data_IF_355541130468
#
_entry.id   IF_355541130468
#
_cell.length_a   1.000
_cell.length_b   1.000
_cell.length_c   1.000
_cell.angle_alpha   90.00
_cell.angle_beta   90.00
_cell.angle_gamma   90.00
#
_symmetry.space_group_name_H-M   'P 1'
#
loop_
_entity.id
_entity.type
_entity.pdbx_description
1 polymer ?
#
# COMPACT_ATOMS: atom_id res chain seq x y z
N UNK A 1 9.54 -25.39 11.38
CA UNK A 1 11.06 -25.65 12.22
C UNK A 1 11.49 -24.20 11.24
N UNK A 2 12.20 -23.47 12.55
CA UNK A 2 13.14 -22.49 12.01
C UNK A 2 14.43 -22.46 12.63
N UNK A 3 15.52 -22.56 11.89
CA UNK A 3 16.70 -23.05 11.54
C UNK A 3 17.38 -21.63 11.42
N UNK A 4 18.57 -20.82 12.82
CA UNK A 4 19.03 -20.14 13.28
C UNK A 4 20.37 -20.78 12.56
N UNK A 5 21.61 -19.81 12.12
CA UNK A 5 22.80 -20.09 12.65
C UNK A 5 23.34 -20.85 13.76
N UNK A 6 23.53 -20.48 14.69
CA UNK A 6 23.81 -21.01 15.62
C UNK A 6 23.08 -22.69 15.74
N UNK A 7 22.26 -23.36 15.51
CA UNK A 7 21.70 -24.64 15.21
C UNK A 7 22.75 -25.40 14.52
N UNK A 8 23.36 -24.96 13.34
CA UNK A 8 24.14 -25.22 12.40
C UNK A 8 25.83 -25.28 12.86
N UNK A 9 25.70 -23.92 13.50
CA UNK A 9 27.56 -24.24 14.41
C UNK A 9 26.51 -25.47 15.77
N UNK A 10 26.36 -25.59 16.48
CA UNK A 10 25.70 -26.76 17.06
C UNK A 10 25.85 -27.97 16.88
N UNK A 11 25.26 -28.12 15.23
CA UNK A 11 25.44 -29.24 15.10
C UNK A 11 26.75 -29.92 14.21
N UNK A 12 27.57 -28.66 14.22
CA UNK A 12 29.29 -29.13 13.72
C UNK A 12 29.71 -29.65 14.87
N UNK A 13 29.47 -28.96 15.82
CA UNK A 13 30.39 -28.70 17.45
C UNK A 13 29.73 -30.21 18.09
N UNK A 14 28.79 -30.89 17.46
CA UNK A 14 28.05 -32.21 18.03
C UNK A 14 28.81 -33.42 17.10
N UNK A 15 29.81 -32.59 15.91
CA UNK A 15 30.05 -33.43 14.70
C UNK A 15 28.93 -34.21 14.33
N UNK A 16 27.59 -34.01 13.86
CA UNK A 16 26.79 -34.52 13.05
C UNK A 16 27.24 -34.11 11.75
N UNK A 17 26.87 -33.25 11.65
CA UNK A 17 28.22 -32.37 10.06
C UNK A 17 29.54 -31.69 10.22
N UNK A 18 29.94 -31.97 9.05
CA UNK A 18 31.45 -31.11 9.29
C UNK A 18 31.32 -29.45 8.94
N UNK A 19 32.15 -28.34 9.87
CA UNK A 19 31.79 -27.26 9.40
C UNK A 19 31.72 -26.79 8.21
N UNK A 20 32.68 -27.55 7.57
CA UNK A 20 32.81 -26.99 6.02
C UNK A 20 31.14 -27.27 5.29
N UNK A 21 30.70 -28.57 5.90
CA UNK A 21 29.40 -28.82 4.95
C UNK A 21 28.02 -28.01 5.57
N UNK A 22 28.29 -27.54 7.38
CA UNK A 22 27.50 -26.84 7.61
C UNK A 22 27.04 -25.30 7.26
N UNK A 23 28.53 -24.99 6.77
CA UNK A 23 28.96 -23.35 6.08
C UNK A 23 28.32 -23.15 4.67
N UNK A 24 28.35 -24.83 4.28
CA UNK A 24 27.82 -24.45 2.52
C UNK A 24 25.97 -24.69 3.15
N UNK A 25 26.10 -25.69 3.99
CA UNK A 25 24.56 -25.52 3.76
C UNK A 25 23.89 -24.39 3.94
N UNK A 26 24.33 -23.66 5.11
CA UNK A 26 23.91 -22.14 5.51
C UNK A 26 23.97 -21.09 3.79
N UNK A 27 24.68 -21.34 2.96
CA UNK A 27 25.07 -20.21 1.87
C UNK A 27 23.87 -21.23 1.38
N UNK A 28 23.35 -22.41 0.68
CA UNK A 28 22.25 -22.82 0.25
C UNK A 28 20.90 -22.25 0.73
N UNK A 29 20.67 -22.34 2.11
CA UNK A 29 19.42 -22.03 2.90
C UNK A 29 19.19 -20.39 2.83
N UNK A 30 20.32 -19.78 2.61
CA UNK A 30 20.19 -18.45 2.24
C UNK A 30 19.83 -17.98 0.89
N UNK A 31 20.22 -18.78 0.01
CA UNK A 31 20.19 -18.81 -1.54
C UNK A 31 18.38 -18.75 -1.76
N UNK A 32 18.54 -20.65 -1.10
CA UNK A 32 16.95 -20.55 -1.10
C UNK A 32 15.47 -20.12 -0.65
N UNK A 33 16.38 -19.20 0.55
CA UNK A 33 15.17 -18.46 0.92
C UNK A 33 15.96 -16.69 0.79
N UNK A 34 16.02 -16.19 -0.22
CA UNK A 34 16.86 -14.68 0.01
C UNK A 34 15.51 -13.52 0.17
N UNK A 35 14.24 -14.03 0.64
CA UNK A 35 13.43 -12.75 0.92
C UNK A 35 12.82 -12.91 2.25
N UNK A 36 13.28 -14.29 3.31
CA UNK A 36 12.41 -14.03 4.74
C UNK A 36 12.63 -12.51 5.36
N UNK A 37 11.66 -12.05 5.21
CA UNK A 37 11.70 -10.39 5.87
C UNK A 37 11.81 -10.82 7.57
N UNK A 38 13.03 -10.86 7.93
CA UNK A 38 13.33 -11.01 9.17
C UNK A 38 12.94 -9.33 10.05
N UNK A 39 12.12 -9.89 10.86
CA UNK A 39 11.92 -9.03 12.28
C UNK A 39 13.24 -7.74 12.63
N UNK A 40 13.89 -7.20 12.10
CA UNK A 40 14.98 -6.62 12.00
C UNK A 40 14.35 -4.77 12.47
N UNK A 41 14.97 -4.30 13.37
CA UNK A 41 14.65 -2.66 13.74
C UNK A 41 15.01 -1.94 12.39
N UNK A 42 15.29 -2.00 11.15
CA UNK A 42 15.67 -1.30 10.20
C UNK A 42 13.78 -1.96 8.98
N UNK A 43 13.79 -2.93 9.91
CA UNK A 43 12.42 -2.99 8.18
C UNK A 43 11.53 -2.54 9.36
N UNK A 44 11.30 -2.55 10.43
CA UNK A 44 10.17 -1.83 11.41
C UNK A 44 10.43 -0.42 11.12
N UNK A 45 11.19 0.11 11.09
CA UNK A 45 11.61 1.42 10.32
C UNK A 45 11.22 1.92 9.63
N UNK A 46 10.99 1.04 8.29
CA UNK A 46 10.84 1.05 6.86
C UNK A 46 8.84 1.29 6.79
N UNK A 47 8.25 0.41 7.71
CA UNK A 47 6.96 -0.06 7.89
C UNK A 47 6.23 1.08 8.49
N UNK A 48 6.69 1.34 9.75
CA UNK A 48 6.44 2.62 10.64
C UNK A 48 6.21 4.53 9.93
N UNK A 49 7.67 4.30 9.30
CA UNK A 49 7.51 5.65 8.31
C UNK A 49 6.51 5.34 7.16
N UNK A 50 6.39 4.44 6.43
CA UNK A 50 5.54 3.94 5.89
C UNK A 50 4.19 4.45 6.16
N UNK A 51 3.64 4.01 7.32
CA UNK A 51 2.30 4.49 8.12
C UNK A 51 2.21 5.85 8.21
N UNK A 52 3.68 6.49 8.54
CA UNK A 52 3.48 7.75 9.01
C UNK A 52 3.09 8.68 8.21
N UNK A 53 3.78 8.57 6.58
CA UNK A 53 4.03 9.00 5.21
C UNK A 53 2.16 8.58 4.72
N UNK A 54 2.09 7.41 5.13
CA UNK A 54 0.18 7.49 4.45
C UNK A 54 -0.92 8.27 5.72
N UNK A 55 -0.45 8.15 7.08
CA UNK A 55 -1.14 9.03 7.76
C UNK A 55 -1.07 10.77 7.37
N UNK A 56 0.08 11.34 7.61
CA UNK A 56 0.40 12.26 7.29
C UNK A 56 -0.30 13.27 5.96
N UNK A 57 -0.39 12.00 4.59
CA UNK A 57 -1.05 12.43 4.00
C UNK A 57 -2.34 12.16 3.94
N UNK A 58 -3.07 11.41 4.29
CA UNK A 58 -4.57 11.34 5.07
C UNK A 58 -4.85 12.34 5.75
N UNK A 59 -3.87 12.99 6.75
CA UNK A 59 -4.63 14.07 7.75
C UNK A 59 -3.74 15.86 6.37
N UNK A 60 -3.21 15.61 5.98
CA UNK A 60 -2.78 16.76 5.17
C UNK A 60 -3.45 17.31 3.69
N UNK A 61 -4.25 16.30 2.87
CA UNK A 61 -5.33 16.31 2.54
C UNK A 61 -6.40 16.83 3.25
N UNK A 62 -6.72 16.37 3.81
CA UNK A 62 -7.69 16.96 5.02
C UNK A 62 -7.81 18.60 4.79
N UNK A 63 -6.41 18.65 5.23
CA UNK A 63 -6.61 20.67 5.31
C UNK A 63 -6.17 21.37 4.02
N UNK A 64 -5.32 20.62 3.23
CA UNK A 64 -4.29 21.65 1.84
C UNK A 64 -5.49 21.54 0.96
N UNK A 65 -6.36 20.49 1.05
CA UNK A 65 -7.57 20.18 -0.52
C UNK A 65 -8.38 21.79 -0.53
N UNK A 66 -8.97 22.34 0.71
CA UNK A 66 -9.45 23.31 0.27
C UNK A 66 -9.21 24.66 0.05
N UNK A 67 -7.72 24.73 0.03
CA UNK A 67 -7.28 25.99 -0.89
C UNK A 67 -6.71 25.64 -2.14
N UNK A 68 -6.39 24.80 -2.96
CA UNK A 68 -5.48 24.55 -3.74
C UNK A 68 -6.75 24.05 -5.20
N UNK A 69 -8.03 23.59 -4.86
CA UNK A 69 -8.60 22.92 -5.95
C UNK A 69 -8.64 21.78 -6.43
N UNK A 70 -9.74 21.19 -7.35
CA UNK A 70 -9.63 19.40 -7.88
C UNK A 70 -8.51 19.38 -8.94
N UNK A 71 -7.86 20.10 -9.75
CA UNK A 71 -6.89 19.48 -10.81
C UNK A 71 -5.90 19.64 -9.88
N UNK A 72 -5.52 20.56 -9.11
CA UNK A 72 -4.48 20.72 -8.44
C UNK A 72 -3.95 19.13 -7.49
N UNK A 73 -5.32 18.88 -6.97
CA UNK A 73 -5.08 17.42 -6.13
C UNK A 73 -4.48 16.44 -7.10
N UNK A 74 -5.34 16.24 -8.16
CA UNK A 74 -5.11 14.75 -9.59
C UNK A 74 -3.71 15.39 -9.40
N UNK A 75 -2.91 16.32 -9.94
CA UNK A 75 -1.81 16.68 -10.52
C UNK A 75 -0.54 16.10 -9.87
N UNK A 76 -0.92 16.24 -8.25
CA UNK A 76 -0.51 15.97 -7.15
C UNK A 76 -0.20 14.31 -6.90
N UNK A 77 -1.13 13.81 -6.52
CA UNK A 77 -1.53 12.61 -6.65
C UNK A 77 -0.41 11.86 -7.73
N UNK A 78 -1.41 12.50 -8.90
CA UNK A 78 -0.14 11.60 -10.48
C UNK A 78 1.16 11.54 -9.71
N UNK A 79 1.94 12.94 -9.88
CA UNK A 79 3.01 13.27 -9.53
C UNK A 79 3.34 12.58 -8.01
N UNK A 80 3.24 12.47 -6.94
CA UNK A 80 3.42 11.47 -6.33
C UNK A 80 3.31 9.88 -6.37
N UNK A 81 2.69 9.36 -7.13
CA UNK A 81 1.89 8.28 -7.67
C UNK A 81 3.52 7.85 -8.57
N UNK A 82 3.81 8.42 -9.35
CA UNK A 82 4.71 8.24 -10.63
C UNK A 82 6.48 8.19 -9.83
N UNK A 83 6.65 9.39 -8.89
CA UNK A 83 7.86 9.44 -8.72
C UNK A 83 7.58 7.75 -6.99
N UNK A 84 6.51 7.56 -6.31
CA UNK A 84 6.74 6.27 -5.33
C UNK A 84 6.83 4.88 -6.39
N UNK A 85 6.63 5.02 -8.02
CA UNK A 85 6.72 3.80 -8.96
C UNK A 85 8.18 4.26 -9.51
N UNK A 86 8.62 5.24 -9.71
CA UNK A 86 9.92 5.23 -10.46
C UNK A 86 10.98 4.82 -8.96
N UNK A 87 10.78 5.26 -8.09
CA UNK A 87 11.56 5.59 -6.59
C UNK A 87 11.60 3.85 -6.20
N UNK A 88 10.23 3.20 -6.03
CA UNK A 88 10.28 2.21 -6.18
C UNK A 88 11.01 0.88 -6.94
N UNK A 89 10.95 0.99 -7.92
CA UNK A 89 11.54 0.22 -9.10
C UNK A 89 12.83 0.25 -9.14
N UNK A 90 13.38 1.80 -9.11
CA UNK A 90 15.73 1.60 -9.06
C UNK A 90 15.03 0.81 -7.91
N UNK A 91 14.84 1.10 -5.82
CA UNK A 91 14.94 0.30 -4.91
C UNK A 91 15.01 -0.61 -4.77
N UNK A 92 14.06 -1.51 -5.74
CA UNK A 92 13.99 -3.27 -5.76
C UNK A 92 14.71 -3.70 -6.90
N UNK A 93 14.87 -3.07 -7.90
CA UNK A 93 16.25 -3.85 -8.29
C UNK A 93 17.75 -3.85 -7.47
N UNK A 94 17.80 -3.47 -6.18
CA UNK A 94 18.52 -3.97 -5.53
C UNK A 94 18.17 -4.97 -4.41
N UNK A 95 18.89 -6.20 -4.34
CA UNK A 95 18.68 -7.70 -3.66
C UNK A 95 17.57 -6.99 -1.86
N UNK A 96 18.82 -6.19 -1.37
CA UNK A 96 18.03 -5.75 0.06
C UNK A 96 17.20 -4.93 0.45
N UNK A 97 16.60 -4.16 -0.90
CA UNK A 97 15.79 -3.43 -1.11
C UNK A 97 14.44 -3.45 -1.32
N UNK A 98 14.46 -4.85 -1.34
CA UNK A 98 12.54 -5.27 -1.62
C UNK A 98 11.51 -4.83 -1.23
N UNK A 99 11.89 -5.06 0.06
CA UNK A 99 10.86 -4.40 0.98
C UNK A 99 10.60 -2.81 1.18
N UNK A 100 11.08 -2.09 1.11
CA UNK A 100 11.14 -0.66 1.62
C UNK A 100 10.66 0.04 -0.23
N UNK A 101 11.33 -0.95 -1.37
CA UNK A 101 10.87 -0.56 -2.78
C UNK A 101 9.24 -1.36 -3.00
N UNK A 102 8.80 -2.41 -2.28
CA UNK A 102 7.34 -2.69 -2.18
C UNK A 102 6.36 -2.03 -1.45
N UNK A 103 7.11 -0.73 -0.53
CA UNK A 103 6.10 -0.12 0.22
C UNK A 103 6.06 1.37 -0.25
N UNK A 104 7.19 1.52 -1.02
CA UNK A 104 6.78 2.56 -2.30
C UNK A 104 5.11 2.37 -3.01
N UNK A 105 5.62 1.04 -3.46
CA UNK A 105 4.18 0.75 -4.41
C UNK A 105 2.94 0.28 -3.45
N UNK A 106 3.00 0.21 -2.13
CA UNK A 106 1.90 0.43 -1.83
C UNK A 106 1.23 1.75 -1.52
N UNK A 107 2.53 2.99 -1.26
CA UNK A 107 2.03 4.43 -0.98
C UNK A 107 1.49 4.89 -2.66
N UNK A 108 2.03 4.58 -3.72
CA UNK A 108 1.70 5.04 -4.73
C UNK A 108 0.15 4.35 -4.96
N UNK A 109 -0.18 2.87 -4.54
CA UNK A 109 -2.13 2.81 -4.81
C UNK A 109 -2.46 3.12 -3.97
N UNK A 110 -2.04 4.05 -2.67
CA UNK A 110 -2.76 4.88 -1.85
C UNK A 110 -3.01 6.18 -2.38
N UNK A 111 -2.39 6.59 -3.19
CA UNK A 111 -2.55 7.79 -4.18
C UNK A 111 -3.76 8.05 -5.52
N UNK A 112 -4.37 6.47 -5.92
CA UNK A 112 -5.18 6.20 -6.23
C UNK A 112 -6.80 6.76 -6.33
N UNK A 113 -6.92 7.21 -4.58
CA UNK A 113 -8.68 7.35 -5.02
C UNK A 113 -8.24 9.00 -4.67
N UNK A 114 -7.04 9.43 -4.40
CA UNK A 114 -7.42 10.66 -4.50
C UNK A 114 -7.34 11.51 -6.34
N UNK A 115 -6.12 10.07 -7.40
CA UNK A 115 -6.29 10.96 -8.38
C UNK A 115 -7.81 10.97 -8.68
N UNK A 116 -8.62 9.88 -8.84
CA UNK A 116 -9.74 9.51 -9.30
C UNK A 116 -10.75 10.60 -8.42
N UNK A 117 -10.95 11.44 -7.65
CA UNK A 117 -11.49 12.38 -6.37
C UNK A 117 -10.84 13.59 -7.45
N UNK A 118 -9.68 14.31 -7.81
CA UNK A 118 -9.53 15.21 -7.93
C UNK A 118 -10.21 15.19 -9.56
N UNK A 119 -9.63 14.18 -10.40
CA UNK A 119 -10.26 13.64 -11.80
C UNK A 119 -11.65 14.29 -11.84
N UNK A 120 -13.08 13.23 -10.90
CA UNK A 120 -13.96 13.72 -11.17
C UNK A 120 -14.56 14.83 -10.79
N UNK A 121 -13.94 15.81 -9.47
CA UNK A 121 -14.05 16.87 -9.37
C UNK A 121 -13.90 18.46 -10.04
N UNK A 122 -12.69 17.80 -10.75
CA UNK A 122 -12.03 19.10 -12.21
C UNK A 122 -12.93 18.65 -13.24
N UNK A 123 -13.14 17.81 -14.22
CA UNK A 123 -14.01 17.65 -14.99
C UNK A 123 -15.54 17.59 -14.73
N UNK A 124 -15.93 18.03 -13.78
CA UNK A 124 -17.07 18.21 -13.18
C UNK A 124 -18.17 16.65 -13.65
N UNK A 125 -17.89 15.71 -13.87
CA UNK A 125 -18.45 14.74 -14.21
C UNK A 125 -19.21 14.06 -13.14
N UNK A 126 -20.35 14.46 -12.81
CA UNK A 126 -21.43 13.98 -11.47
C UNK A 126 -22.12 12.63 -12.43
N UNK A 127 -21.86 11.52 -11.88
CA UNK A 127 -22.81 10.45 -12.62
C UNK A 127 -24.12 10.69 -11.82
N UNK A 128 -24.20 10.77 -10.92
CA UNK A 128 -25.36 10.77 -9.70
C UNK A 128 -25.99 11.93 -9.07
N UNK A 129 -24.44 12.39 -7.95
CA UNK A 129 -25.02 13.81 -7.51
C UNK A 129 -23.36 14.61 -6.89
N UNK A 130 -22.99 15.65 -6.90
CA UNK A 130 -22.06 16.71 -6.25
C UNK A 130 -21.09 15.97 -5.16
N UNK A 131 -20.12 15.55 -5.00
CA UNK A 131 -19.68 14.96 -3.90
C UNK A 131 -19.15 16.19 -2.89
N UNK A 132 -19.49 17.29 -2.92
CA UNK A 132 -18.95 18.19 -1.87
C UNK A 132 -17.31 18.26 -1.23
N UNK A 133 -16.76 18.63 -0.03
CA UNK A 133 -15.45 19.05 -0.31
C UNK A 133 -14.88 17.66 0.92
N UNK A 134 -13.58 17.59 0.04
CA UNK A 134 -12.84 16.50 0.96
C UNK A 134 -13.02 16.13 2.27
N UNK A 135 -13.45 17.09 3.23
CA UNK A 135 -13.65 17.44 4.51
C UNK A 135 -14.79 16.32 4.53
N UNK A 136 -15.43 16.49 4.12
CA UNK A 136 -16.52 15.21 4.28
C UNK A 136 -16.00 13.74 4.11
N UNK A 137 -14.81 13.17 4.06
CA UNK A 137 -14.17 11.62 3.83
C UNK A 137 -14.97 10.99 4.98
N UNK A 138 -15.40 11.55 6.08
CA UNK A 138 -15.81 11.07 7.07
C UNK A 138 -17.32 10.79 7.73
N UNK A 139 -17.74 11.59 7.14
CA UNK A 139 -19.87 11.55 7.55
C UNK A 139 -20.74 11.17 6.46
N UNK A 140 -19.98 11.26 5.44
CA UNK A 140 -20.87 11.11 4.11
C UNK A 140 -20.41 9.79 2.67
N UNK A 141 -20.91 9.09 3.09
CA UNK A 141 -21.54 7.82 2.46
C UNK A 141 -21.80 8.17 1.04
N UNK A 142 -21.35 8.93 0.28
CA UNK A 142 -22.33 9.17 -0.78
C UNK A 142 -22.28 8.25 -2.72
N UNK A 143 -22.67 8.12 -2.67
CA UNK A 143 -23.04 6.82 -3.80
C UNK A 143 -21.63 7.09 -5.31
N UNK A 144 -21.50 8.50 -5.13
CA UNK A 144 -20.25 8.79 -6.31
C UNK A 144 -19.25 8.04 -5.76
N UNK A 145 -18.78 7.16 -4.56
CA UNK A 145 -17.56 7.06 -4.28
C UNK A 145 -17.02 5.34 -5.02
N UNK A 146 -18.21 4.49 -5.42
CA UNK A 146 -17.74 3.13 -6.03
C UNK A 146 -16.58 3.33 -7.32
N UNK A 147 -16.71 4.09 -7.74
CA UNK A 147 -15.55 4.44 -8.89
C UNK A 147 -13.64 4.60 -8.11
N UNK A 148 -13.99 5.45 -7.19
CA UNK A 148 -12.57 5.64 -6.74
C UNK A 148 -12.05 4.73 -5.73
N UNK A 149 -13.02 3.34 -5.18
CA UNK A 149 -12.21 2.34 -4.66
C UNK A 149 -12.32 1.26 -5.66
N UNK A 150 -12.86 1.07 -6.71
CA UNK A 150 -12.70 0.01 -8.09
C UNK A 150 -11.36 0.48 -8.42
N UNK A 151 -11.23 1.96 -8.84
CA UNK A 151 -10.05 2.14 -9.32
C UNK A 151 -8.86 1.68 -8.30
N UNK A 152 -9.28 2.10 -6.91
CA UNK A 152 -7.78 1.55 -5.97
C UNK A 152 -7.75 0.35 -6.43
N UNK A 153 -8.76 -0.86 -6.16
CA UNK A 153 -8.56 -2.26 -5.95
C UNK A 153 -7.91 -2.71 -7.47
N UNK A 154 -8.31 -2.06 -9.15
CA UNK A 154 -8.01 -1.72 -9.89
C UNK A 154 -5.67 -2.20 -9.85
N UNK A 155 -5.53 -0.67 -9.44
CA UNK A 155 -4.26 0.03 -9.06
C UNK A 155 -3.47 -1.22 -8.48
N UNK A 156 -4.03 -1.50 -6.98
CA UNK A 156 -3.79 -2.55 -5.92
C UNK A 156 -3.12 -4.02 -6.71
N UNK A 157 -4.53 -4.13 -7.83
CA UNK A 157 -4.31 -5.82 -8.29
C UNK A 157 -3.32 -5.42 -9.52
N UNK A 158 -2.86 -4.70 -9.99
CA UNK A 158 -2.03 -4.02 -11.10
C UNK A 158 -0.76 -4.16 -9.95
N UNK A 159 -0.54 -3.59 -8.95
CA UNK A 159 0.97 -3.82 -8.14
C UNK A 159 0.86 -4.63 -7.62
N UNK A 160 0.14 -5.63 -7.43
CA UNK A 160 0.20 -7.20 -7.07
C UNK A 160 0.69 -8.24 -7.89
N UNK A 161 0.53 -7.93 -9.27
CA UNK A 161 1.07 -8.81 -10.48
C UNK A 161 2.15 -8.21 -10.74
N UNK A 162 2.77 -6.99 -10.78
CA UNK A 162 3.69 -6.44 -10.79
C UNK A 162 5.08 -6.74 -9.61
N UNK A 163 4.18 -6.59 -8.48
CA UNK A 163 5.30 -6.78 -7.42
C UNK A 163 4.23 -7.93 -6.33
N UNK A 164 4.90 -9.11 -6.07
CA UNK A 164 4.30 -9.81 -4.81
C UNK A 164 5.17 -9.43 -4.13
N UNK A 165 3.88 -8.75 -2.94
CA UNK A 165 4.31 -7.65 -1.95
C UNK A 165 3.32 -7.81 -1.23
N UNK A 166 3.11 -8.92 0.31
CA UNK A 166 2.24 -8.75 0.86
C UNK A 166 1.53 -7.62 1.66
N UNK A 167 1.75 -6.49 1.89
CA UNK A 167 1.06 -5.11 2.29
C UNK A 167 0.74 -4.81 1.41
N UNK A 168 0.70 -4.54 0.34
CA UNK A 168 0.00 -4.27 -0.53
C UNK A 168 -1.50 -4.69 -0.94
N UNK A 169 -1.60 -5.82 -0.50
CA UNK A 169 -3.11 -6.28 0.17
C UNK A 169 -4.05 -5.42 1.42
N UNK A 170 -2.86 -4.55 2.33
CA UNK A 170 -3.96 -3.65 2.94
C UNK A 170 -4.62 -2.74 2.37
N UNK A 171 -3.84 -2.22 1.41
CA UNK A 171 -4.75 -1.00 0.68
C UNK A 171 -6.10 -1.32 0.17
N UNK A 172 -5.85 -2.90 -0.84
CA UNK A 172 -6.52 -3.19 -1.14
C UNK A 172 -7.92 -3.99 -0.34
N UNK A 173 -7.50 -4.53 0.63
CA UNK A 173 -8.49 -4.58 1.92
C UNK A 173 -9.24 -3.55 2.21
N UNK A 174 -8.47 -2.22 2.27
CA UNK A 174 -9.33 -0.76 2.87
C UNK A 174 -10.34 -1.15 1.73
N UNK A 175 -10.10 -0.94 0.52
CA UNK A 175 -10.81 -0.27 -0.40
C UNK A 175 -12.03 -1.20 -0.54
N UNK A 176 -11.90 -2.21 -0.40
CA UNK A 176 -12.60 -3.60 -0.73
C UNK A 176 -13.55 -3.64 0.22
N UNK A 177 -13.08 -3.18 1.53
CA UNK A 177 -14.00 -2.57 2.90
C UNK A 177 -15.11 -1.18 2.77
N UNK A 178 -14.53 -0.17 2.23
CA UNK A 178 -15.05 0.79 1.48
C UNK A 178 -16.72 0.48 0.84
N UNK A 179 -16.13 0.09 -0.24
CA UNK A 179 -17.10 -0.45 -1.36
C UNK A 179 -17.75 -1.08 -0.98
N UNK A 180 -17.72 -2.25 -0.02
CA UNK A 180 -18.61 -3.14 0.62
C UNK A 180 -19.86 -2.01 1.37
N UNK A 181 -19.47 -1.10 2.04
CA UNK A 181 -20.34 0.31 2.81
C UNK A 181 -21.40 0.52 1.65
N UNK A 182 -20.37 0.78 1.12
CA UNK A 182 -20.94 2.00 -0.66
C UNK A 182 -22.00 0.80 -1.24
N UNK A 183 -22.05 -0.16 -1.02
CA UNK A 183 -22.96 -1.37 -1.76
C UNK A 183 -24.15 -1.49 -1.01
N UNK A 184 -23.62 -1.92 0.19
CA UNK A 184 -24.64 -1.83 1.10
C UNK A 184 -25.96 -0.47 1.55
N UNK A 185 -25.47 0.53 1.55
CA UNK A 185 -26.26 1.84 1.03
C UNK A 185 -26.85 1.97 -0.21
N UNK A 186 -26.20 1.50 -1.21
CA UNK A 186 -27.37 1.71 -2.65
C UNK A 186 -28.25 0.27 -2.22
N UNK A 187 -28.13 -0.86 -2.07
CA UNK A 187 -29.33 -1.71 -1.60
C UNK A 187 -29.98 -1.11 -0.81
N UNK A 188 -29.74 -0.63 0.45
CA UNK A 188 -31.00 -0.23 1.48
C UNK A 188 -31.86 0.77 1.21
N UNK A 189 -31.52 1.11 0.05
CA UNK A 189 -31.90 2.19 -0.58
C UNK A 189 -32.48 3.87 0.01
N UNK A 190 -31.62 3.73 1.31
CA UNK A 190 -31.68 5.01 1.88
C UNK A 190 -30.28 5.87 1.39
N UNK A 191 -30.29 7.21 1.05
CA UNK A 191 -29.18 8.00 0.09
C UNK A 191 -28.62 8.93 1.40
N UNK A 192 -29.28 8.46 2.43
CA UNK A 192 -28.42 9.20 3.61
C UNK A 192 -28.81 8.13 4.78
N UNK A 193 -27.55 7.63 5.26
CA UNK A 193 -27.34 7.18 6.67
C UNK A 193 -26.41 8.44 7.65
N UNK A 194 -27.18 8.85 8.54
CA UNK A 194 -26.51 10.22 8.86
C UNK A 194 -26.12 9.30 10.34
N UNK A 195 -25.29 9.26 10.77
CA UNK A 195 -24.47 8.94 12.26
C UNK A 195 -24.17 10.59 12.25
#
# INVERSE_FOLDING_TARGET
>A
MHIDREDLDEAAARRIVDPAQAAALWRFLEERHPGRARFTGLNVAYYLGSLVVIAAMGWLMTLGFQRMGPWAVCLIAVGYAACFVSVGARLRATPDLKIPGGLLYAMAVCMTPLAIWGLEKGSGFWPVHDPGDYRDFYPYIRSSWIWMEAATVLAALVALRKVKFTFLVAPAAVALWFMSMDMAAYLAGNHEWQL
#
